data_IF_856661480576
#
_entry.id   IF_856661480576
#
_cell.length_a   1.000
_cell.length_b   1.000
_cell.length_c   1.000
_cell.angle_alpha   90.00
_cell.angle_beta   90.00
_cell.angle_gamma   90.00
#
_symmetry.space_group_name_H-M   'P 1'
#
loop_
_entity.id
_entity.type
_entity.pdbx_description
1 polymer ?
#
# COMPACT_ATOMS: atom_id res chain seq x y z
N UNK A 1 16.62 1.66 -10.51
CA UNK A 1 15.66 1.70 -9.22
C UNK A 1 14.29 0.60 -9.47
N UNK A 2 13.95 0.51 -8.63
CA UNK A 2 12.30 -0.53 -8.30
C UNK A 2 11.31 0.90 -8.15
N UNK A 3 10.69 0.21 -8.76
CA UNK A 3 9.15 0.65 -8.30
C UNK A 3 8.28 -0.20 -7.77
N UNK A 4 8.08 -0.12 -6.09
CA UNK A 4 6.94 -0.78 -5.59
C UNK A 4 5.07 -0.34 -5.95
N UNK A 5 4.18 -0.95 -6.47
CA UNK A 5 3.04 -0.60 -6.54
C UNK A 5 2.15 -1.68 -5.13
N UNK A 6 1.64 -1.05 -4.44
CA UNK A 6 1.09 -1.43 -3.24
C UNK A 6 -0.72 -1.20 -3.27
N UNK A 7 -1.29 -2.44 -2.99
CA UNK A 7 -2.45 -2.23 -3.17
C UNK A 7 -2.80 -2.53 -1.93
N UNK A 8 -3.94 -1.30 -1.14
CA UNK A 8 -4.48 -1.33 0.32
C UNK A 8 -5.63 -1.47 0.42
N UNK A 9 -6.51 -2.99 0.67
CA UNK A 9 -7.91 -3.02 0.43
C UNK A 9 -8.47 -1.93 1.70
N UNK A 10 -9.54 -1.34 1.87
CA UNK A 10 -10.25 -0.87 3.16
C UNK A 10 -10.89 -1.89 3.51
N UNK A 11 -11.64 -2.72 3.45
CA UNK A 11 -12.58 -3.43 4.03
C UNK A 11 -11.87 -3.60 5.28
N UNK A 12 -12.72 -3.07 6.94
CA UNK A 12 -12.47 -3.61 7.88
C UNK A 12 -12.99 -4.13 8.88
N UNK A 13 -12.96 -4.65 10.35
CA UNK A 13 -14.18 -5.11 11.22
C UNK A 13 -15.17 -3.76 11.67
N UNK A 14 -14.67 -2.90 12.00
CA UNK A 14 -15.23 -1.27 12.45
C UNK A 14 -16.11 -0.72 10.72
N UNK A 15 -16.04 -1.17 9.36
CA UNK A 15 -16.13 -0.11 8.06
C UNK A 15 -15.10 0.28 7.47
N UNK A 16 -14.68 0.56 6.72
CA UNK A 16 -13.87 1.18 5.90
C UNK A 16 -12.78 2.05 5.93
N UNK A 17 -11.81 1.99 6.02
CA UNK A 17 -10.18 2.84 6.09
C UNK A 17 -10.79 4.12 5.60
N UNK A 18 -11.27 4.86 6.26
CA UNK A 18 -11.50 6.64 5.89
C UNK A 18 -10.20 7.43 4.91
N UNK A 19 -10.75 8.57 4.58
CA UNK A 19 -10.23 9.40 3.76
C UNK A 19 -8.36 9.76 4.55
N UNK A 20 -9.25 10.01 5.92
CA UNK A 20 -8.55 10.95 7.16
C UNK A 20 -7.42 9.75 7.65
N UNK A 21 -7.89 9.00 8.16
CA UNK A 21 -7.52 7.09 8.31
C UNK A 21 -5.88 6.99 7.01
N UNK A 22 -6.64 7.02 6.00
CA UNK A 22 -5.26 6.63 4.58
C UNK A 22 -4.60 8.01 4.70
N UNK A 23 -4.82 9.65 4.72
CA UNK A 23 -3.88 10.11 4.78
C UNK A 23 -2.67 10.45 5.94
N UNK A 24 -3.75 9.95 7.89
CA UNK A 24 -2.84 9.95 8.63
C UNK A 24 -1.47 9.06 8.42
N UNK A 25 -2.29 7.65 8.25
CA UNK A 25 -1.28 6.72 7.78
C UNK A 25 0.44 6.89 6.44
N UNK A 26 -0.38 7.80 5.79
CA UNK A 26 0.50 8.11 4.46
C UNK A 26 1.76 9.04 5.19
N UNK A 27 1.12 10.15 6.08
CA UNK A 27 1.82 11.04 6.86
C UNK A 27 2.56 10.29 7.97
N UNK A 28 2.50 9.68 8.42
CA UNK A 28 3.02 9.02 10.25
C UNK A 28 3.88 7.78 9.82
N UNK A 29 3.36 6.98 8.86
CA UNK A 29 4.24 5.81 8.34
C UNK A 29 4.74 5.94 7.24
N UNK A 30 4.55 6.44 5.81
CA UNK A 30 5.13 6.02 4.63
C UNK A 30 5.88 7.47 4.70
N UNK A 31 5.33 8.33 4.61
CA UNK A 31 6.36 9.64 4.46
C UNK A 31 7.67 9.77 4.75
N UNK A 32 7.85 9.20 6.07
CA UNK A 32 8.94 9.39 6.80
C UNK A 32 9.68 8.24 6.57
N UNK A 33 9.65 6.98 6.23
CA UNK A 33 10.08 6.14 5.29
C UNK A 33 10.51 6.12 3.94
N UNK A 34 9.97 7.31 2.98
CA UNK A 34 9.60 7.51 1.51
C UNK A 34 10.28 9.00 1.51
N UNK A 35 11.39 9.20 1.70
CA UNK A 35 11.69 10.87 1.59
C UNK A 35 11.98 11.34 -0.29
N UNK A 36 11.90 10.14 -0.62
CA UNK A 36 11.89 10.53 -2.31
C UNK A 36 10.94 10.80 -2.67
N UNK A 37 9.60 10.89 -1.93
CA UNK A 37 8.06 10.81 -2.47
C UNK A 37 7.50 9.58 -2.42
N UNK A 38 6.31 10.12 -2.47
CA UNK A 38 5.42 8.72 -3.32
C UNK A 38 4.22 9.50 -4.42
N UNK A 39 3.58 8.38 -4.30
CA UNK A 39 2.06 9.09 -5.49
C UNK A 39 0.84 7.95 -4.55
N UNK A 40 -0.15 8.56 -4.42
CA UNK A 40 -1.10 7.70 -4.64
C UNK A 40 -2.57 8.11 -4.78
N UNK A 41 -3.54 7.16 -4.92
CA UNK A 41 -4.76 7.23 -5.52
C UNK A 41 -5.92 6.24 -5.14
N UNK A 42 -7.07 6.68 -5.65
CA UNK A 42 -8.39 5.61 -5.08
C UNK A 42 -8.38 4.88 -6.26
N UNK A 43 -8.69 3.71 -6.15
CA UNK A 43 -9.05 2.75 -7.21
C UNK A 43 -10.02 1.77 -6.45
N UNK A 44 -10.88 1.18 -7.51
CA UNK A 44 -11.71 0.11 -7.19
C UNK A 44 -11.30 -1.68 -7.84
N UNK A 45 -10.95 -2.29 -6.36
CA UNK A 45 -10.59 -3.62 -6.97
C UNK A 45 -11.70 -4.47 -6.79
N UNK A 46 -11.37 -6.17 -7.58
CA UNK A 46 -12.29 -6.91 -7.57
C UNK A 46 -11.30 -8.35 -6.98
N UNK A 47 -11.66 -8.83 -6.06
CA UNK A 47 -11.17 -9.75 -5.34
C UNK A 47 -11.53 -11.43 -5.07
N UNK A 48 -11.00 -12.04 -5.18
CA UNK A 48 -11.47 -13.25 -5.13
C UNK A 48 -11.06 -13.85 -3.54
N UNK A 49 -12.04 -13.77 -3.15
CA UNK A 49 -12.28 -14.47 -1.71
C UNK A 49 -11.39 -15.65 -1.47
N UNK A 50 -11.40 -16.10 -0.02
CA UNK A 50 -10.74 -17.48 0.41
C UNK A 50 -12.26 -18.19 0.57
N UNK A 51 -13.40 -17.95 0.42
CA UNK A 51 -14.40 -18.54 0.16
C UNK A 51 -14.88 -18.54 -1.24
N UNK A 52 -14.25 -18.38 -2.14
CA UNK A 52 -14.38 -17.90 -3.56
C UNK A 52 -15.06 -17.28 -4.24
N UNK A 53 -15.90 -16.03 -3.38
CA UNK A 53 -16.40 -15.27 -4.38
C UNK A 53 -15.41 -13.67 -4.66
N UNK A 54 -16.14 -13.65 -5.63
CA UNK A 54 -15.53 -11.74 -6.22
C UNK A 54 -16.29 -10.98 -5.76
N UNK A 55 -15.07 -10.37 -4.60
CA UNK A 55 -15.78 -9.30 -3.95
C UNK A 55 -15.10 -7.96 -4.24
N UNK A 56 -16.01 -6.50 -4.57
CA UNK A 56 -15.48 -5.40 -4.97
C UNK A 56 -14.98 -4.52 -3.87
N UNK A 57 -13.99 -4.60 -3.96
CA UNK A 57 -13.25 -3.36 -2.63
C UNK A 57 -13.02 -2.08 -3.13
N UNK A 58 -13.03 -1.08 -2.49
CA UNK A 58 -12.56 0.07 -2.56
C UNK A 58 -10.68 0.01 -2.04
N UNK A 59 -10.01 0.60 -2.63
CA UNK A 59 -8.44 0.26 -2.60
C UNK A 59 -7.75 1.37 -2.63
N UNK A 60 -6.70 1.89 -1.96
CA UNK A 60 -6.17 2.87 -2.05
C UNK A 60 -4.68 2.36 -2.66
N UNK A 61 -4.37 3.03 -3.55
CA UNK A 61 -2.88 2.44 -5.08
C UNK A 61 -1.87 3.46 -4.20
N UNK A 62 -0.74 3.08 -3.76
CA UNK A 62 0.77 3.81 -3.54
C UNK A 62 1.59 3.14 -4.44
N UNK A 63 2.61 4.28 -4.67
CA UNK A 63 3.41 3.93 -5.56
C UNK A 63 4.62 4.61 -4.73
N UNK A 64 6.28 3.84 -4.73
CA UNK A 64 7.07 4.06 -3.99
C UNK A 64 8.21 3.73 -5.15
N UNK A 65 9.10 4.62 -5.60
CA UNK A 65 10.04 4.46 -6.46
C UNK A 65 11.10 5.27 -5.66
N UNK A 66 12.22 3.51 -5.63
CA UNK A 66 13.06 4.31 -4.69
C UNK A 66 14.45 3.10 -5.23
N UNK A 67 15.92 3.35 -4.88
CA UNK A 67 17.13 2.55 -4.97
C UNK A 67 16.63 1.13 -4.58
N UNK A 68 17.31 0.31 -5.52
CA UNK A 68 17.65 -1.24 -4.87
C UNK A 68 18.17 -1.29 -3.81
N UNK A 69 17.61 -1.33 -2.63
CA UNK A 69 18.25 -1.33 -1.44
C UNK A 69 17.78 -2.25 -0.64
N UNK A 70 18.71 -3.60 0.71
CA UNK A 70 17.70 -4.96 1.09
C UNK A 70 16.87 -3.21 2.43
N UNK A 71 17.60 -2.49 2.96
CA UNK A 71 16.36 -1.40 3.84
C UNK A 71 15.67 -0.87 3.02
N UNK A 72 15.50 -0.22 1.97
CA UNK A 72 14.42 -0.01 1.38
C UNK A 72 13.12 -0.94 1.26
N UNK A 73 13.48 -2.66 0.88
CA UNK A 73 12.90 -3.19 0.54
C UNK A 73 12.24 -3.69 2.44
N UNK A 74 13.03 -3.74 3.18
CA UNK A 74 12.42 -3.75 4.62
C UNK A 74 11.61 -2.70 4.77
N UNK A 75 11.79 -1.52 4.53
CA UNK A 75 11.03 -0.38 5.38
C UNK A 75 9.71 -0.66 4.10
N UNK A 76 9.33 -1.11 3.09
CA UNK A 76 8.28 -1.46 2.46
C UNK A 76 7.41 -2.48 2.93
N UNK A 77 8.22 -3.62 3.42
CA UNK A 77 7.67 -4.64 4.03
C UNK A 77 6.73 -4.22 5.78
N UNK A 78 7.54 -3.35 6.02
CA UNK A 78 7.61 -2.91 7.49
C UNK A 78 5.82 -1.97 7.49
N UNK A 79 6.28 -0.89 6.23
CA UNK A 79 4.79 -0.30 5.78
C UNK A 79 3.44 -1.28 5.85
N UNK A 80 3.72 -2.13 4.98
CA UNK A 80 2.72 -3.19 4.51
C UNK A 80 1.98 -4.14 6.14
N UNK A 81 2.96 -4.35 7.00
CA UNK A 81 2.68 -4.66 7.80
C UNK A 81 1.74 -3.69 9.22
N UNK A 82 2.33 -2.83 9.25
CA UNK A 82 2.00 -1.17 9.72
C UNK A 82 0.30 -1.70 9.58
N UNK A 83 -0.10 -1.26 7.93
CA UNK A 83 -1.52 -1.39 7.78
C UNK A 83 -2.16 -2.42 7.81
N UNK A 84 -1.53 -3.82 7.37
CA UNK A 84 -2.07 -4.95 7.98
C UNK A 84 -2.72 -5.17 9.88
N UNK A 85 -1.67 -4.44 10.65
CA UNK A 85 -2.01 -4.44 11.76
C UNK A 85 -3.22 -3.10 12.38
N UNK A 86 -3.10 -2.33 11.73
CA UNK A 86 -3.63 -0.74 12.45
C UNK A 86 -4.91 -1.13 11.72
N UNK A 87 -5.33 -1.98 10.21
CA UNK A 87 -6.82 -2.12 10.11
C UNK A 87 -7.33 -3.30 9.33
N UNK A 88 -6.34 -4.12 10.59
CA UNK A 88 -6.20 -5.66 10.61
C UNK A 88 -7.03 -6.10 9.22
N UNK A 89 -6.23 -6.04 8.63
CA UNK A 89 -6.20 -6.27 6.89
C UNK A 89 -5.56 -7.50 7.23
N UNK A 90 -6.61 -8.59 5.93
CA UNK A 90 -5.82 -9.80 5.64
C UNK A 90 -4.25 -9.98 4.93
N UNK A 91 -4.25 -8.99 4.14
CA UNK A 91 -3.31 -8.79 2.88
C UNK A 91 -3.16 -7.32 2.28
N UNK A 92 -2.08 -7.13 1.47
CA UNK A 92 -1.92 -5.97 1.66
C UNK A 92 -0.68 -6.51 -0.09
N UNK A 93 -1.71 -6.29 -1.34
CA UNK A 93 -0.86 -6.61 -2.76
C UNK A 93 0.28 -5.41 -2.79
N UNK A 94 1.45 -6.35 -3.30
CA UNK A 94 2.67 -5.56 -3.75
C UNK A 94 3.08 -6.27 -4.97
N UNK A 95 3.25 -5.86 -5.80
CA UNK A 95 4.06 -5.37 -7.07
C UNK A 95 5.23 -4.87 -7.47
N UNK A 96 6.21 -5.34 -7.57
CA UNK A 96 7.43 -4.85 -7.45
C UNK A 96 8.03 -5.21 -8.90
N UNK A 97 8.54 -3.94 -9.47
CA UNK A 97 8.87 -4.22 -10.86
C UNK A 97 10.34 -2.82 -11.02
N UNK A 98 11.27 -3.26 -11.77
CA UNK A 98 12.35 -2.40 -12.26
C UNK A 98 12.02 -1.10 -13.05
N UNK A 99 12.67 -0.15 -12.94
CA UNK A 99 12.50 1.21 -13.37
C UNK A 99 13.46 1.95 -14.25
N UNK A 100 13.42 2.77 -14.59
CA UNK A 100 14.26 4.29 -15.01
C UNK A 100 13.44 5.28 -14.94
N UNK A 101 14.36 6.06 -13.66
CA UNK A 101 13.73 7.48 -13.49
C UNK A 101 14.55 8.54 -13.82
N UNK A 102 13.90 9.29 -14.26
CA UNK A 102 14.36 10.89 -14.89
C UNK A 102 13.18 12.05 -14.43
N UNK A 103 14.23 13.28 -14.39
CA UNK A 103 13.23 14.62 -14.05
C UNK A 103 13.71 15.16 -15.31
#
# INVERSE_FOLDING_TARGET
MVLDTLYFGTAKPDGVVTAEEWAAFLSDTVTPTSPEGLTSWVASGQWKTSAGFLEQEHTYVLQLAHEEHQEKDRAVRRIIQIYKSRFQQEAVMRIRSRACRSF
#
